data_IF_708784283387
#
_entry.id   IF_708784283387
#
_cell.length_a   1.000
_cell.length_b   1.000
_cell.length_c   1.000
_cell.angle_alpha   90.00
_cell.angle_beta   90.00
_cell.angle_gamma   90.00
#
_symmetry.space_group_name_H-M   'P 1'
#
loop_
_entity.id
_entity.type
_entity.pdbx_description
1 polymer ?
#
# COMPACT_ATOMS: atom_id res chain seq x y z
N UNK A 1 -1.92 6.36 15.87
CA UNK A 1 -2.90 6.30 15.14
C UNK A 1 -2.27 4.48 14.79
N UNK A 2 -4.00 4.26 14.09
CA UNK A 2 -3.52 2.79 13.05
C UNK A 2 -4.03 3.00 11.96
N UNK A 3 -2.97 2.19 10.63
CA UNK A 3 -3.07 1.96 9.59
C UNK A 3 -4.83 2.01 9.00
N UNK A 4 -5.79 1.35 9.72
CA UNK A 4 -6.73 1.37 9.05
C UNK A 4 -7.59 3.01 9.28
N UNK A 5 -6.99 3.58 10.51
CA UNK A 5 -7.51 5.48 10.29
C UNK A 5 -7.55 6.30 9.44
N UNK A 6 -6.50 5.42 8.09
CA UNK A 6 -5.86 6.40 7.29
C UNK A 6 -7.08 5.89 6.15
N UNK A 7 -7.42 4.68 5.77
CA UNK A 7 -8.66 3.90 4.77
C UNK A 7 -9.30 4.93 4.32
N UNK A 8 -10.21 5.30 5.31
CA UNK A 8 -11.74 6.25 5.08
C UNK A 8 -10.47 7.75 4.26
N UNK A 9 -9.74 8.14 3.81
CA UNK A 9 -9.36 9.16 3.23
C UNK A 9 -9.59 8.87 1.87
N UNK A 10 -10.11 10.01 1.13
CA UNK A 10 -10.43 9.97 -0.21
C UNK A 10 -10.52 11.63 -0.67
N UNK A 11 -9.37 11.94 -0.53
CA UNK A 11 -9.12 13.42 -1.20
C UNK A 11 -7.75 13.11 -2.11
N UNK A 12 -7.06 13.38 -2.26
CA UNK A 12 -5.23 13.67 -2.85
C UNK A 12 -3.94 13.32 -2.19
N UNK A 13 -3.27 12.13 -2.84
CA UNK A 13 -2.94 11.38 -2.02
C UNK A 13 -1.58 11.27 -3.15
N UNK A 14 -0.33 11.81 -2.16
CA UNK A 14 0.90 11.92 -3.42
C UNK A 14 1.92 10.82 -2.73
N UNK A 15 2.96 10.08 -3.34
CA UNK A 15 4.09 9.79 -3.22
C UNK A 15 5.55 10.31 -2.90
N UNK A 16 5.89 10.22 -1.65
CA UNK A 16 7.11 11.50 -1.72
C UNK A 16 7.61 10.67 -1.54
N UNK A 17 8.09 9.30 -1.36
CA UNK A 17 9.24 8.81 -1.17
C UNK A 17 9.19 6.79 -0.89
N UNK A 18 9.98 5.89 -1.63
CA UNK A 18 9.93 4.89 -1.15
C UNK A 18 11.27 4.57 -0.67
N UNK A 19 11.71 3.77 0.79
CA UNK A 19 12.94 3.23 0.95
C UNK A 19 12.64 1.85 1.46
N UNK A 20 13.83 1.05 0.77
CA UNK A 20 13.97 -0.37 1.75
C UNK A 20 15.39 0.05 2.60
N UNK A 21 14.62 -0.73 3.47
CA UNK A 21 15.55 -1.25 5.15
C UNK A 21 16.13 -2.44 4.70
N UNK A 22 17.35 -3.32 5.06
CA UNK A 22 17.56 -4.44 4.88
C UNK A 22 16.60 -5.30 4.14
N UNK A 23 16.69 -6.32 4.14
CA UNK A 23 15.46 -7.39 3.37
C UNK A 23 14.56 -7.73 3.28
N UNK A 24 13.97 -6.69 4.64
CA UNK A 24 12.40 -7.23 4.48
C UNK A 24 11.71 -6.26 4.85
N UNK A 25 12.34 -4.67 4.89
CA UNK A 25 11.81 -3.02 5.53
C UNK A 25 11.27 -2.74 4.48
N UNK A 26 10.32 -2.10 4.15
CA UNK A 26 9.72 -0.71 3.20
C UNK A 26 9.14 0.13 4.28
N UNK A 27 9.59 1.48 3.64
CA UNK A 27 9.11 2.82 4.11
C UNK A 27 8.35 2.95 2.88
N UNK A 28 7.20 3.51 3.11
CA UNK A 28 6.46 4.59 1.99
C UNK A 28 6.15 5.83 2.68
N UNK A 29 6.75 6.83 2.04
CA UNK A 29 6.27 8.28 2.48
C UNK A 29 5.29 8.95 1.92
N UNK A 30 4.06 8.90 2.34
CA UNK A 30 2.71 9.47 1.72
C UNK A 30 2.70 10.94 2.18
N UNK A 31 1.92 11.73 1.17
CA UNK A 31 1.47 13.56 1.62
C UNK A 31 -0.40 13.25 1.65
N UNK A 32 -0.57 13.54 2.19
CA UNK A 32 -2.52 13.68 2.43
C UNK A 32 -2.48 15.30 2.37
N UNK A 33 -3.35 15.64 1.13
CA UNK A 33 -3.95 16.87 0.99
C UNK A 33 -5.36 17.06 0.55
N UNK A 34 -6.06 18.01 1.49
CA UNK A 34 -7.45 17.89 1.32
C UNK A 34 -7.71 19.17 -0.19
N UNK A 35 -6.89 20.18 -0.23
CA UNK A 35 -7.49 20.51 -1.68
C UNK A 35 -6.30 20.89 -2.04
N UNK A 36 -5.57 20.89 -3.51
CA UNK A 36 -4.79 21.78 -4.25
C UNK A 36 -4.47 22.65 -4.36
N UNK A 37 -5.73 23.51 -4.18
CA UNK A 37 -6.13 24.55 -4.42
C UNK A 37 -5.75 25.85 -3.33
N UNK A 38 -5.72 24.77 -2.16
CA UNK A 38 -5.84 25.92 -0.69
C UNK A 38 -4.23 26.03 -0.02
N UNK A 39 -4.38 26.85 0.47
CA UNK A 39 -3.01 26.72 1.49
C UNK A 39 -3.15 26.36 2.47
N UNK A 40 -3.88 24.95 2.83
CA UNK A 40 -4.15 24.34 3.77
C UNK A 40 -2.67 23.44 3.99
N UNK A 41 -2.56 23.07 5.08
CA UNK A 41 -1.40 22.20 5.42
C UNK A 41 -1.63 20.58 4.80
N UNK A 42 -0.55 19.95 4.79
CA UNK A 42 -0.26 19.01 4.31
C UNK A 42 0.06 18.31 5.48
N UNK A 43 -0.41 16.55 5.09
CA UNK A 43 0.21 15.84 6.51
C UNK A 43 0.60 14.66 5.70
N UNK A 44 1.91 15.02 5.89
CA UNK A 44 3.44 14.07 5.36
C UNK A 44 2.95 12.34 6.74
N UNK A 45 2.73 11.09 5.86
CA UNK A 45 3.01 10.12 7.03
C UNK A 45 3.70 9.07 6.44
N UNK A 46 4.41 8.39 7.26
CA UNK A 46 5.42 6.98 7.10
C UNK A 46 4.69 5.95 7.48
N UNK A 47 4.58 5.31 6.13
CA UNK A 47 4.01 3.65 6.68
C UNK A 47 5.10 2.79 6.11
N UNK A 48 5.38 1.79 7.50
CA UNK A 48 6.62 0.93 7.41
C UNK A 48 5.61 -0.60 7.50
N UNK A 49 6.40 -1.48 6.58
CA UNK A 49 6.06 -2.83 6.31
C UNK A 49 7.23 -3.41 6.81
N UNK A 50 7.42 -4.40 7.86
CA UNK A 50 8.94 -4.95 8.58
C UNK A 50 8.80 -6.41 7.34
N UNK A 51 7.70 -6.86 7.10
CA UNK A 51 7.81 -8.05 6.75
C UNK A 51 7.14 -8.18 5.11
N UNK A 52 7.52 -6.72 4.13
CA UNK A 52 7.05 -6.95 2.69
C UNK A 52 8.06 -8.15 2.08
N UNK A 53 7.03 -8.67 1.23
CA UNK A 53 7.55 -9.81 0.37
C UNK A 53 7.57 -9.30 -1.10
N UNK A 54 6.76 -8.40 -1.58
CA UNK A 54 6.81 -7.31 -2.74
C UNK A 54 6.13 -5.97 -3.26
N UNK A 55 6.81 -5.44 -3.50
CA UNK A 55 6.24 -3.82 -4.23
C UNK A 55 6.50 -3.57 -5.58
N UNK A 56 5.00 -3.41 -5.91
CA UNK A 56 5.41 -2.60 -7.16
C UNK A 56 4.83 -1.40 -7.45
N UNK A 57 5.72 -0.23 -8.15
CA UNK A 57 4.86 1.01 -8.11
C UNK A 57 4.54 1.02 -9.98
N UNK A 58 3.31 1.66 -10.38
CA UNK A 58 2.58 1.50 -11.40
C UNK A 58 2.48 3.08 -11.43
N UNK A 59 2.42 3.30 -12.87
CA UNK A 59 1.85 5.10 -13.61
C UNK A 59 0.83 5.02 -13.39
N UNK A 60 -0.01 6.26 -12.70
CA UNK A 60 -1.86 5.75 -12.40
C UNK A 60 -1.90 6.02 -13.46
N UNK A 61 -1.95 6.58 -14.50
CA UNK A 61 -2.57 6.45 -16.23
C UNK A 61 -2.84 5.47 -16.83
N UNK A 62 -1.89 4.27 -16.74
CA UNK A 62 -1.69 3.09 -16.57
C UNK A 62 -2.89 2.05 -15.30
N UNK A 63 -3.07 2.59 -14.66
CA UNK A 63 -3.71 1.43 -14.03
C UNK A 63 -5.48 0.96 -14.26
N UNK A 64 -5.42 -0.13 -14.36
CA UNK A 64 -6.62 -0.42 -14.64
C UNK A 64 -7.00 -1.19 -13.80
N UNK A 65 -8.69 -0.65 -13.14
CA UNK A 65 -9.47 -1.36 -11.93
C UNK A 65 -10.28 -2.49 -12.84
N UNK A 66 -10.10 -3.53 -12.07
CA UNK A 66 -10.65 -5.04 -12.12
C UNK A 66 -12.10 -5.22 -11.53
N UNK A 67 -13.01 -4.91 -11.96
CA UNK A 67 -14.47 -4.91 -11.12
C UNK A 67 -14.47 -6.62 -10.59
N UNK A 68 -13.32 -8.09 -10.57
CA UNK A 68 -13.66 -8.57 -9.81
C UNK A 68 -12.59 -8.62 -8.72
N UNK A 69 -11.41 -8.01 -8.30
CA UNK A 69 -11.06 -7.48 -6.93
C UNK A 69 -11.32 -7.08 -6.16
N UNK A 70 -11.68 -7.71 -4.80
CA UNK A 70 -12.45 -7.38 -3.59
C UNK A 70 -11.16 -6.59 -2.93
N UNK A 71 -11.76 -5.33 -2.44
CA UNK A 71 -10.81 -4.63 -1.43
C UNK A 71 -11.84 -3.88 -0.76
N UNK A 72 -11.20 -3.43 0.73
CA UNK A 72 -11.82 -2.08 1.25
C UNK A 72 -11.06 -1.22 1.54
N UNK A 73 -11.70 0.12 1.81
CA UNK A 73 -10.75 1.42 1.90
C UNK A 73 -11.06 2.46 0.68
N UNK A 74 -10.35 3.52 0.38
CA UNK A 74 -10.59 4.48 -0.64
C UNK A 74 -9.42 4.21 -1.10
N UNK A 75 -8.81 5.83 -1.08
CA UNK A 75 -7.56 5.62 -1.66
C UNK A 75 -6.14 4.57 -1.19
N UNK A 76 -6.73 4.00 0.09
CA UNK A 76 -5.82 3.48 0.81
C UNK A 76 -6.54 2.18 0.49
N UNK A 77 -5.93 1.04 0.32
CA UNK A 77 -7.19 -0.24 0.33
C UNK A 77 -6.25 -1.14 0.95
N UNK A 78 -7.14 -1.85 1.05
CA UNK A 78 -6.38 -3.85 1.52
C UNK A 78 -7.36 -4.61 0.84
N UNK A 79 -6.68 -5.16 0.42
CA UNK A 79 -7.59 -6.19 -0.60
C UNK A 79 -7.58 -8.30 0.03
N UNK A 80 -8.48 -8.11 -0.35
CA UNK A 80 -9.36 -9.90 0.44
C UNK A 80 -8.83 -9.93 -1.56
N UNK A 81 -9.22 -10.34 -2.22
CA UNK A 81 -9.12 -11.03 -3.42
C UNK A 81 -8.33 -10.21 -4.83
N UNK A 82 -7.13 -9.95 -5.18
CA UNK A 82 -6.46 -9.53 -5.75
C UNK A 82 -5.65 -10.63 -7.05
N UNK A 83 -5.41 -9.96 -8.52
CA UNK A 83 -4.62 -10.38 -9.24
C UNK A 83 -3.27 -10.42 -8.82
N UNK A 84 -2.27 -8.92 -8.36
CA UNK A 84 -1.32 -9.10 -7.77
C UNK A 84 -1.31 -9.88 -6.97
N UNK A 85 -1.87 -10.52 -6.05
CA UNK A 85 -1.89 -11.27 -4.80
C UNK A 85 -1.70 -12.42 -5.38
N UNK A 86 -2.57 -12.75 -6.47
CA UNK A 86 -2.26 -14.20 -6.79
C UNK A 86 -0.92 -14.72 -7.48
N UNK A 87 -1.01 -14.02 -8.01
CA UNK A 87 0.67 -13.32 -8.79
C UNK A 87 1.77 -13.86 -8.23
N UNK A 88 1.77 -12.97 -7.17
CA UNK A 88 3.02 -13.29 -6.13
C UNK A 88 3.15 -14.51 -5.54
N UNK A 89 2.09 -15.12 -5.11
CA UNK A 89 1.43 -16.31 -4.55
C UNK A 89 2.35 -17.72 -5.52
N UNK A 90 1.97 -17.12 -6.85
CA UNK A 90 2.65 -18.10 -8.19
C UNK A 90 4.02 -18.14 -7.95
N UNK A 91 5.04 -17.21 -7.55
CA UNK A 91 6.28 -17.06 -8.09
C UNK A 91 7.02 -16.72 -6.85
N UNK A 92 6.42 -16.69 -5.79
CA UNK A 92 7.28 -16.66 -4.31
C UNK A 92 6.49 -18.10 -3.79
N UNK A 93 7.93 -17.88 -2.50
CA UNK A 93 7.46 -19.42 -1.80
C UNK A 93 7.12 -18.85 -0.39
N UNK A 94 6.39 -17.49 -0.25
CA UNK A 94 6.46 -16.91 1.19
C UNK A 94 5.38 -17.43 1.76
N UNK A 95 4.50 -18.33 1.48
CA UNK A 95 3.07 -18.70 2.11
C UNK A 95 3.81 -20.13 2.92
N UNK A 96 5.22 -21.10 1.96
CA UNK A 96 5.90 -21.78 2.50
C UNK A 96 6.51 -21.70 3.40
N UNK A 97 7.36 -20.78 3.37
CA UNK A 97 8.49 -20.24 4.42
C UNK A 97 7.34 -19.59 6.08
N UNK A 98 6.72 -18.94 5.44
CA UNK A 98 5.68 -18.40 6.49
C UNK A 98 4.38 -18.73 6.87
N UNK A 99 4.11 -20.19 7.14
CA UNK A 99 2.59 -20.68 6.37
C UNK A 99 1.76 -20.57 7.84
N UNK A 100 2.22 -19.98 8.97
CA UNK A 100 1.07 -19.21 9.70
C UNK A 100 0.93 -17.47 9.79
N UNK A 101 1.53 -17.16 8.56
CA UNK A 101 1.46 -15.71 8.17
C UNK A 101 0.94 -15.30 6.68
N UNK A 102 -0.34 -15.66 6.34
CA UNK A 102 -0.84 -15.18 5.20
C UNK A 102 -0.23 -14.12 4.63
N UNK A 103 -0.34 -14.02 3.39
CA UNK A 103 -0.17 -12.70 2.66
C UNK A 103 -1.24 -11.82 2.32
N UNK A 104 -0.75 -10.42 2.57
CA UNK A 104 -2.17 -9.59 2.45
C UNK A 104 -1.47 -8.65 1.53
N UNK A 105 -2.32 -7.75 0.69
CA UNK A 105 -2.01 -7.00 -0.46
C UNK A 105 -2.97 -5.52 0.09
N UNK A 106 -2.11 -4.82 -0.02
CA UNK A 106 -1.92 -3.09 0.34
C UNK A 106 -1.51 -2.31 -0.67
N UNK A 107 -2.38 -1.87 -1.08
CA UNK A 107 -2.89 -0.62 -2.49
C UNK A 107 -2.72 0.71 -1.85
N UNK A 108 -1.97 2.12 -1.76
CA UNK A 108 -2.40 3.29 -1.96
C UNK A 108 -2.16 4.28 -3.45
N UNK A 109 -3.47 4.52 -3.95
CA UNK A 109 -3.68 5.20 -5.19
C UNK A 109 -3.15 6.14 -4.96
N UNK A 110 -1.96 6.87 -5.19
CA UNK A 110 -1.69 8.29 -5.61
C UNK A 110 -1.95 8.83 -6.81
N UNK A 111 -1.93 10.10 -6.77
CA UNK A 111 -2.27 11.24 -8.09
C UNK A 111 -1.75 10.50 -9.18
N UNK A 112 -0.17 10.37 -9.11
CA UNK A 112 0.84 9.77 -10.07
C UNK A 112 1.35 8.57 -10.21
N UNK A 113 0.63 7.66 -9.06
CA UNK A 113 1.54 6.28 -9.03
C UNK A 113 0.32 5.37 -8.09
N UNK A 114 0.12 4.38 -8.59
CA UNK A 114 -0.54 3.23 -7.59
C UNK A 114 0.80 2.19 -7.69
N UNK A 115 0.71 2.55 -5.78
CA UNK A 115 1.62 1.10 -5.29
C UNK A 115 1.30 0.06 -4.56
N UNK A 116 1.64 -1.16 -4.76
CA UNK A 116 1.36 -2.26 -4.67
C UNK A 116 1.85 -2.27 -3.62
N UNK A 117 2.03 -3.19 -2.36
CA UNK A 117 2.18 -4.05 -1.55
C UNK A 117 2.43 -5.39 -0.68
N UNK A 118 3.03 -6.44 -1.11
CA UNK A 118 2.11 -7.20 -0.62
C UNK A 118 3.19 -7.64 0.73
N UNK A 119 2.97 -7.87 1.54
CA UNK A 119 3.17 -8.08 2.82
C UNK A 119 2.52 -9.34 3.57
N UNK A 120 3.40 -10.41 4.62
CA UNK A 120 2.43 -11.30 5.50
C UNK A 120 1.77 -10.37 6.53
N UNK A 121 0.95 -10.78 7.07
CA UNK A 121 -0.26 -10.28 7.54
C UNK A 121 -0.16 -9.45 9.24
N UNK A 122 1.40 -9.38 9.34
CA UNK A 122 1.09 -8.07 10.63
C UNK A 122 1.28 -6.72 9.46
N UNK A 123 0.46 -6.18 10.51
CA UNK A 123 -0.30 -4.36 9.99
C UNK A 123 0.92 -3.62 9.67
N UNK A 124 0.71 -2.95 8.51
CA UNK A 124 1.87 -1.75 8.73
C UNK A 124 1.91 -0.80 9.69
N UNK A 125 2.90 0.03 9.92
CA UNK A 125 2.96 0.87 11.46
C UNK A 125 3.20 2.45 11.09
N UNK A 126 2.55 2.75 11.08
CA UNK A 126 2.51 4.91 11.30
C UNK A 126 3.96 5.47 11.94
N UNK A 127 4.72 5.62 11.06
CA UNK A 127 6.06 5.99 12.64
C UNK A 127 6.24 7.38 12.23
N UNK A 128 5.52 8.14 11.32
CA UNK A 128 5.67 9.47 11.86
C UNK A 128 3.83 9.69 10.88
#
# INVERSE_FOLDING_TARGET
MKFRDLMPFDNFLFLIDIKEFGPLELEITLEFMNSPSSKEKTITRKILFESYVAFEVIAEQFDRVDEKEIFSGKLIRIYKESNYLNYIRSITYAEEIHPESPLVHYQFVCEDHIINVISLEEKPHIIS
#
